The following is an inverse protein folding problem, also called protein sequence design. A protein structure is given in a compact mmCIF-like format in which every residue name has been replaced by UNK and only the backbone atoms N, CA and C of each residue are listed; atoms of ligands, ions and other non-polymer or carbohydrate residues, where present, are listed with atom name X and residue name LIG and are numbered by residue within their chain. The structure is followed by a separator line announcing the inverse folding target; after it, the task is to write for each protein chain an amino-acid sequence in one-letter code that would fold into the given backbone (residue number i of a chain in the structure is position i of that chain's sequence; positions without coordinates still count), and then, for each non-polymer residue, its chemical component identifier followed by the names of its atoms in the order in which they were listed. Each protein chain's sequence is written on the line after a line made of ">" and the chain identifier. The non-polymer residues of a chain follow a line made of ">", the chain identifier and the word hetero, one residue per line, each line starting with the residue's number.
data_IF_895280204559
#
_entry.id   IF_895280204559
#
_cell.length_a   1.000
_cell.length_b   1.000
_cell.length_c   1.000
_cell.angle_alpha   90.00
_cell.angle_beta   90.00
_cell.angle_gamma   90.00
#
_symmetry.space_group_name_H-M   'P 1'
#
loop_
_entity.id
_entity.type
_entity.pdbx_description
1 polymer ?
#
# COMPACT_ATOMS: atom_id res chain seq x y z
N UNK A 1 -9.13 -14.89 31.33
CA UNK A 1 -7.74 -14.70 31.01
C UNK A 1 -7.45 -13.58 30.22
N UNK A 2 -6.96 -12.52 30.45
CA UNK A 2 -6.45 -11.14 29.87
C UNK A 2 -5.43 -11.95 28.74
N UNK A 3 -5.89 -11.93 27.18
CA UNK A 3 -4.99 -13.03 26.39
C UNK A 3 -4.36 -11.55 25.51
N UNK A 4 -3.11 -10.92 26.06
CA UNK A 4 -1.98 -10.33 24.71
C UNK A 4 -2.92 -8.84 24.05
N UNK A 5 -3.19 -7.89 24.84
CA UNK A 5 -2.43 -6.96 24.81
C UNK A 5 -1.61 -6.26 23.98
N UNK A 6 -0.50 -6.37 22.82
CA UNK A 6 0.29 -5.61 22.92
C UNK A 6 1.25 -6.00 21.27
N UNK A 7 0.79 -7.28 20.18
CA UNK A 7 1.27 -6.80 19.08
C UNK A 7 0.29 -6.54 18.17
N UNK A 8 0.96 -4.92 17.92
CA UNK A 8 0.16 -4.39 16.62
C UNK A 8 0.31 -5.18 15.46
N UNK A 9 -0.95 -5.34 14.61
CA UNK A 9 -0.60 -6.09 13.59
C UNK A 9 0.25 -4.97 12.55
N UNK A 10 1.34 -5.46 11.67
CA UNK A 10 1.78 -5.00 10.80
C UNK A 10 0.70 -3.94 10.20
N UNK A 11 -0.65 -4.77 9.38
CA UNK A 11 -1.46 -3.86 8.73
C UNK A 11 -1.95 -2.44 9.37
N UNK A 12 -2.14 -2.69 11.23
CA UNK A 12 -2.70 -1.56 11.92
C UNK A 12 -1.38 -0.22 12.11
N UNK A 13 -0.57 -0.78 12.30
CA UNK A 13 0.81 -0.36 11.95
C UNK A 13 0.54 0.94 10.48
N UNK A 14 0.82 0.23 9.55
CA UNK A 14 0.53 1.55 8.36
C UNK A 14 -0.61 2.21 7.90
N UNK A 15 -1.57 1.58 8.43
CA UNK A 15 -3.16 1.89 8.69
C UNK A 15 -3.18 3.60 9.55
N UNK A 16 -2.44 3.21 11.09
CA UNK A 16 -1.95 4.47 11.67
C UNK A 16 -0.98 5.65 10.62
N UNK A 17 -0.38 4.82 9.97
CA UNK A 17 0.85 5.98 9.15
C UNK A 17 -0.24 6.24 8.14
N UNK A 18 -1.22 5.90 7.50
CA UNK A 18 -1.77 6.48 6.23
C UNK A 18 -3.07 7.50 6.70
N UNK A 19 -3.29 7.25 8.18
CA UNK A 19 -4.54 8.07 9.35
C UNK A 19 -3.95 9.48 9.02
N UNK A 20 -2.77 9.79 9.03
CA UNK A 20 -1.65 11.24 9.50
C UNK A 20 -1.84 11.47 7.69
N UNK A 21 -1.78 10.85 6.60
CA UNK A 21 -1.05 10.96 5.08
C UNK A 21 -2.15 12.23 4.78
N UNK A 22 -3.41 12.37 5.25
CA UNK A 22 -4.23 13.98 5.30
C UNK A 22 -3.65 15.06 5.65
N UNK A 23 -3.36 14.83 6.99
CA UNK A 23 -2.43 16.04 7.78
C UNK A 23 -1.42 16.90 7.44
N UNK A 24 -0.49 15.69 6.65
CA UNK A 24 0.76 16.02 5.95
C UNK A 24 0.68 16.35 4.72
N UNK A 25 -0.67 15.95 3.85
CA UNK A 25 -0.61 16.76 2.75
C UNK A 25 -1.08 18.08 2.65
N UNK A 26 -1.98 18.59 3.79
CA UNK A 26 -2.49 19.49 4.22
C UNK A 26 -1.67 20.80 4.01
N UNK A 27 -1.81 21.63 3.08
CA UNK A 27 -1.15 22.95 3.39
C UNK A 27 -1.33 24.24 4.18
N UNK A 28 -3.05 24.14 4.66
CA UNK A 28 -3.13 25.72 5.35
C UNK A 28 -2.55 25.54 6.25
N UNK A 29 -2.31 27.09 6.70
CA UNK A 29 -1.86 27.75 7.70
C UNK A 29 -0.14 27.07 7.60
N UNK A 30 0.64 26.89 6.95
CA UNK A 30 1.73 26.64 6.28
C UNK A 30 1.85 28.00 5.50
N UNK A 31 3.31 28.63 5.38
CA UNK A 31 3.62 29.66 4.65
C UNK A 31 4.03 28.53 3.22
N UNK A 32 4.80 29.19 2.22
CA UNK A 32 4.94 28.70 1.12
C UNK A 32 6.32 28.02 0.92
N UNK A 33 7.16 28.96 1.43
CA UNK A 33 8.64 28.22 1.79
C UNK A 33 8.62 27.51 2.57
N UNK A 34 8.00 27.04 4.14
CA UNK A 34 7.80 25.74 4.88
C UNK A 34 7.15 25.04 4.53
N UNK A 35 6.32 25.06 3.26
CA UNK A 35 5.40 24.03 2.73
C UNK A 35 6.53 22.99 1.57
N UNK A 36 7.31 23.86 0.60
CA UNK A 36 7.87 23.68 -0.25
C UNK A 36 9.39 22.90 0.74
N UNK A 37 9.59 23.41 1.47
CA UNK A 37 10.97 22.97 2.65
C UNK A 37 10.48 20.96 2.80
N UNK A 38 9.10 21.08 3.47
CA UNK A 38 8.67 19.85 4.41
C UNK A 38 8.20 19.03 2.89
N UNK A 39 7.67 19.64 1.38
CA UNK A 39 7.40 18.40 0.39
C UNK A 39 8.62 16.96 0.20
N UNK A 40 9.36 17.44 -0.22
CA UNK A 40 10.52 16.24 -0.23
C UNK A 40 10.45 15.09 0.52
N UNK A 41 10.74 15.58 1.78
CA UNK A 41 10.82 14.67 2.92
C UNK A 41 9.93 14.07 3.17
N UNK A 42 8.89 14.53 3.03
CA UNK A 42 7.33 13.74 2.95
C UNK A 42 6.87 13.08 2.39
N UNK A 43 7.11 13.34 0.78
CA UNK A 43 6.98 12.87 -0.51
C UNK A 43 7.96 11.27 -0.07
N UNK A 44 9.27 11.44 0.36
CA UNK A 44 9.99 10.45 0.34
C UNK A 44 9.37 9.43 1.20
N UNK A 45 9.25 9.88 2.64
CA UNK A 45 8.61 9.00 3.75
C UNK A 45 7.57 7.81 3.70
N UNK A 46 6.22 8.97 2.13
CA UNK A 46 5.38 7.85 1.91
C UNK A 46 5.16 6.77 0.93
N UNK A 47 6.32 7.40 -0.04
CA UNK A 47 6.82 6.60 -1.01
C UNK A 47 7.86 5.37 -0.75
N UNK A 48 8.53 5.69 0.58
CA UNK A 48 9.08 4.18 1.12
C UNK A 48 8.03 3.57 1.78
N UNK A 49 7.19 4.04 2.93
CA UNK A 49 6.16 3.04 2.64
C UNK A 49 5.35 2.47 1.69
N UNK A 50 5.17 3.18 0.26
CA UNK A 50 4.34 1.74 -0.33
C UNK A 50 5.08 0.90 -1.02
N UNK A 51 6.38 1.73 -1.20
CA UNK A 51 7.47 0.32 -1.38
C UNK A 51 7.48 -0.99 -0.22
N UNK A 52 7.46 -0.55 0.59
CA UNK A 52 7.52 -1.54 2.00
C UNK A 52 6.24 -2.39 1.47
N UNK A 53 4.77 -1.83 1.37
CA UNK A 53 3.83 -2.99 1.30
C UNK A 53 3.79 -3.31 -0.40
N UNK A 54 4.28 -2.70 -1.36
CA UNK A 54 4.45 -3.67 -2.35
C UNK A 54 5.58 -4.57 -2.20
N UNK A 55 6.74 -4.86 -1.55
CA UNK A 55 7.54 -5.65 -1.15
C UNK A 55 6.32 -6.62 -0.42
N UNK A 56 6.15 -6.53 0.37
CA UNK A 56 5.18 -7.37 1.05
C UNK A 56 3.79 -8.45 0.93
N UNK A 57 3.16 -7.23 -0.22
CA UNK A 57 2.45 -7.80 -1.38
C UNK A 57 2.90 -9.07 -2.15
N UNK A 58 4.15 -8.68 -2.05
CA UNK A 58 4.80 -9.84 -3.33
C UNK A 58 5.41 -11.04 -2.63
N UNK A 59 5.46 -11.01 -1.36
CA UNK A 59 6.39 -11.83 -0.47
C UNK A 59 5.12 -12.74 0.25
N UNK A 60 3.44 -12.27 0.10
CA UNK A 60 2.54 -12.97 0.35
C UNK A 60 1.97 -13.89 -1.43
N UNK A 61 2.36 -12.76 -1.95
CA UNK A 61 1.90 -14.01 -3.26
C UNK A 61 2.73 -14.71 -3.73
N UNK A 62 4.08 -14.69 -3.45
CA UNK A 62 4.91 -16.06 -3.19
C UNK A 62 4.65 -17.31 -2.27
N UNK A 63 4.28 -16.77 -1.39
CA UNK A 63 3.72 -17.87 -0.25
C UNK A 63 2.77 -18.26 -0.69
N UNK A 64 1.85 -17.81 -1.28
CA UNK A 64 0.54 -17.97 -2.09
C UNK A 64 0.45 -19.38 -2.85
N UNK A 65 1.50 -18.52 -4.03
CA UNK A 65 2.02 -19.84 -5.13
C UNK A 65 2.52 -20.96 -4.97
N UNK A 66 3.53 -20.87 -3.55
CA UNK A 66 4.36 -21.85 -2.51
C UNK A 66 2.99 -23.10 -2.01
N UNK A 67 1.57 -22.45 -1.88
CA UNK A 67 1.08 -23.33 -1.16
C UNK A 67 0.23 -23.60 -1.83
N UNK A 68 -0.17 -23.11 -3.25
CA UNK A 68 -0.73 -24.00 -4.33
C UNK A 68 0.07 -25.12 -4.92
N UNK A 69 1.47 -24.95 -5.08
CA UNK A 69 2.18 -25.99 -5.37
C UNK A 69 2.14 -27.32 -4.43
N UNK A 70 2.25 -27.08 -3.47
CA UNK A 70 2.33 -27.88 -2.13
C UNK A 70 1.13 -29.02 -2.40
N UNK A 71 0.08 -27.90 -2.63
CA UNK A 71 -1.31 -28.70 -2.40
C UNK A 71 -1.57 -29.07 -3.54
N UNK A 72 -1.56 -29.02 -4.39
CA UNK A 72 -1.21 -29.63 -6.17
C UNK A 72 -0.57 -31.02 -6.05
N UNK A 73 0.84 -31.08 -5.63
CA UNK A 73 1.47 -32.37 -5.31
C UNK A 73 0.72 -32.98 -4.83
N UNK A 74 0.16 -32.88 -3.12
CA UNK A 74 -0.78 -33.22 -2.29
C UNK A 74 -1.82 -34.03 -2.89
N UNK A 75 -2.70 -33.30 -3.57
CA UNK A 75 -3.84 -33.84 -4.47
C UNK A 75 -3.32 -35.32 -5.50
N UNK A 76 -2.09 -35.02 -6.58
CA UNK A 76 -1.44 -35.56 -7.37
C UNK A 76 -0.95 -36.69 -6.63
N UNK A 77 -0.52 -36.91 -5.54
CA UNK A 77 -0.14 -38.27 -4.80
C UNK A 77 -0.71 -38.86 -4.28
N UNK A 78 -2.04 -38.65 -4.01
CA UNK A 78 -3.17 -39.23 -3.15
C UNK A 78 -4.18 -39.59 -3.31
N UNK A 79 -4.47 -39.18 -3.75
CA UNK A 79 -6.02 -39.25 -4.85
C UNK A 79 -5.89 -40.77 -5.81
N UNK A 80 -7.14 -41.51 -5.19
CA UNK A 80 -6.83 -42.92 -6.17
C UNK A 80 -7.70 -43.29 -7.42
N UNK A 81 -8.41 -42.15 -7.26
CA UNK A 81 -8.77 -41.69 -8.73
C UNK A 81 -8.20 -40.18 -9.39
N UNK A 82 -8.14 -40.71 -10.97
CA UNK A 82 -7.46 -39.37 -11.47
C UNK A 82 -8.58 -38.60 -11.65
N UNK A 83 -8.47 -37.45 -10.69
CA UNK A 83 -8.76 -36.29 -10.94
C UNK A 83 -8.62 -35.40 -12.45
N UNK A 84 -9.80 -34.49 -12.88
CA UNK A 84 -9.61 -33.97 -13.73
C UNK A 84 -9.03 -32.72 -13.03
N UNK A 85 -7.63 -32.49 -13.73
CA UNK A 85 -7.05 -31.17 -13.28
C UNK A 85 -8.08 -29.44 -12.72
N UNK A 86 -8.80 -29.44 -13.64
CA UNK A 86 -10.13 -28.04 -13.39
C UNK A 86 -10.39 -28.56 -12.05
N UNK A 87 -11.14 -29.82 -11.37
CA UNK A 87 -11.41 -30.51 -10.14
C UNK A 87 -10.59 -30.09 -9.38
N UNK A 88 -9.26 -30.39 -9.28
CA UNK A 88 -8.28 -30.31 -8.87
C UNK A 88 -7.90 -28.61 -7.93
N UNK A 89 -7.88 -27.92 -9.36
CA UNK A 89 -7.66 -26.87 -9.01
C UNK A 89 -8.74 -25.92 -7.99
N UNK A 90 -10.07 -26.50 -8.12
CA UNK A 90 -11.23 -25.66 -7.48
C UNK A 90 -11.35 -26.07 -5.60
N UNK A 91 -10.47 -27.33 -6.06
CA UNK A 91 -10.13 -27.88 -4.75
C UNK A 91 -9.10 -27.13 -3.30
N UNK A 92 -7.95 -26.92 -4.48
CA UNK A 92 -7.10 -26.61 -4.23
C UNK A 92 -7.64 -24.86 -3.45
N UNK A 93 -7.98 -24.02 -4.49
CA UNK A 93 -9.18 -22.65 -4.16
C UNK A 93 -10.04 -22.78 -3.04
N UNK A 94 -10.68 -23.87 -2.44
CA UNK A 94 -11.21 -23.57 -1.54
C UNK A 94 -10.70 -24.40 -0.47
N UNK A 95 -9.59 -24.46 -0.28
CA UNK A 95 -8.50 -25.10 1.05
C UNK A 95 -7.83 -23.42 1.70
N UNK A 96 -8.27 -24.11 3.23
CA UNK A 96 -8.32 -22.83 4.10
C UNK A 96 -7.46 -22.06 4.29
N UNK A 97 -6.34 -22.60 3.80
CA UNK A 97 -4.83 -22.13 3.59
C UNK A 97 -4.78 -20.83 2.90
N UNK A 98 -5.23 -21.63 1.82
CA UNK A 98 -4.91 -20.63 0.38
C UNK A 98 -6.35 -19.42 0.74
N UNK A 99 -7.86 -19.47 1.12
CA UNK A 99 -8.15 -19.11 1.24
C UNK A 99 -7.91 -17.70 2.48
N UNK A 100 -7.23 -17.84 3.51
CA UNK A 100 -7.19 -17.15 4.27
C UNK A 100 -5.46 -16.55 3.86
N UNK A 101 -4.55 -16.99 2.98
CA UNK A 101 -3.92 -16.12 2.02
C UNK A 101 -3.57 -15.39 1.44
N UNK A 102 -4.96 -15.37 0.70
CA UNK A 102 -5.75 -14.17 -0.52
C UNK A 102 -6.29 -13.19 0.86
N UNK A 103 -6.90 -13.32 1.62
CA UNK A 103 -7.42 -12.45 2.23
C UNK A 103 -6.43 -11.62 3.00
N UNK A 104 -5.51 -12.02 3.54
CA UNK A 104 -4.23 -11.13 4.14
C UNK A 104 -3.74 -10.59 2.24
N UNK A 105 -3.67 -11.23 1.61
CA UNK A 105 -3.04 -10.47 -0.05
C UNK A 105 -3.70 -9.48 -0.03
N UNK A 106 -5.34 -9.19 -0.19
CA UNK A 106 -5.77 -8.65 -0.16
C UNK A 106 -6.32 -7.69 0.68
N UNK A 107 -5.93 -7.18 1.89
CA UNK A 107 -5.44 -6.23 2.89
C UNK A 107 -4.34 -5.85 2.95
N UNK A 108 -3.61 -6.32 2.42
CA UNK A 108 -2.17 -5.62 1.97
C UNK A 108 -2.28 -4.70 0.53
N UNK A 109 -2.89 -5.12 -0.36
CA UNK A 109 -3.16 -4.25 -1.59
C UNK A 109 -4.47 -3.43 -1.37
N UNK A 110 -4.93 -3.65 -0.46
CA UNK A 110 -6.14 -2.48 -0.08
C UNK A 110 -5.23 -1.45 0.06
N UNK A 111 -4.13 -1.31 1.46
CA UNK A 111 -3.29 -0.55 1.86
C UNK A 111 -2.11 0.06 0.83
N UNK A 112 -1.64 -0.67 0.28
CA UNK A 112 -0.98 -0.30 -1.04
C UNK A 112 -1.56 0.55 -2.45
N UNK A 113 -2.39 0.49 -2.47
CA UNK A 113 -3.48 0.73 -3.35
C UNK A 113 -3.81 2.21 -2.51
N UNK A 114 -4.42 2.93 -1.26
CA UNK A 114 -4.26 4.03 -0.65
C UNK A 114 -2.78 4.34 -0.18
N UNK A 115 -1.97 3.79 -0.35
CA UNK A 115 -0.38 4.55 -0.32
C UNK A 115 -0.07 5.12 -1.74
N UNK A 116 -0.86 4.53 -3.00
CA UNK A 116 -0.54 5.17 -4.10
C UNK A 116 -1.20 5.88 -4.74
N UNK A 117 -2.59 6.23 -4.10
CA UNK A 117 -3.03 7.43 -3.95
C UNK A 117 -2.13 8.32 -3.30
N UNK A 118 -1.67 8.18 -1.81
CA UNK A 118 -0.87 9.66 -1.09
C UNK A 118 -0.02 9.75 -1.87
N UNK A 119 0.48 8.95 -2.88
CA UNK A 119 1.70 9.41 -3.68
C UNK A 119 1.64 10.00 -4.76
N UNK A 120 0.55 9.87 -5.49
CA UNK A 120 -0.29 10.86 -6.68
C UNK A 120 -0.40 12.12 -6.06
N UNK A 121 -1.19 12.22 -4.75
CA UNK A 121 -1.80 13.56 -3.92
C UNK A 121 -0.37 13.86 -3.62
N UNK A 122 0.75 14.03 -3.28
CA UNK A 122 1.99 14.88 -2.93
C UNK A 122 2.39 15.25 -4.37
N UNK A 123 2.48 13.91 -5.39
CA UNK A 123 3.16 14.60 -7.26
C UNK A 123 2.33 15.91 -7.19
N UNK A 124 0.91 15.75 -7.05
CA UNK A 124 0.06 16.48 -7.38
C UNK A 124 0.43 17.89 -6.77
N UNK A 125 0.36 18.03 -5.23
CA UNK A 125 0.83 18.83 -4.50
C UNK A 125 2.17 19.74 -4.74
N UNK A 126 2.86 18.80 -5.13
CA UNK A 126 4.53 19.69 -5.78
C UNK A 126 4.39 20.32 -6.71
N UNK A 127 3.01 20.02 -7.73
CA UNK A 127 2.65 20.79 -9.12
C UNK A 127 2.27 22.19 -8.64
N UNK A 128 1.18 22.49 -7.49
CA UNK A 128 0.18 23.40 -7.22
C UNK A 128 1.21 24.23 -6.48
N UNK A 129 2.24 23.76 -5.65
CA UNK A 129 3.66 24.43 -4.69
C UNK A 129 4.18 25.55 -6.18
N UNK A 130 4.86 24.48 -7.60
CA UNK A 130 5.39 25.39 -8.25
C UNK A 130 4.77 26.19 -8.85
N UNK A 131 3.34 25.69 -9.21
CA UNK A 131 2.19 26.75 -9.83
C UNK A 131 2.13 28.23 -8.67
N UNK A 132 1.74 27.93 -7.93
CA UNK A 132 1.57 29.26 -6.92
C UNK A 132 2.88 30.04 -7.15
N UNK A 133 3.99 29.37 -6.88
CA UNK A 133 5.33 30.27 -6.89
C UNK A 133 5.52 31.18 -8.13
N UNK A 134 5.05 30.24 -9.46
CA UNK A 134 5.11 30.95 -10.65
C UNK A 134 4.32 32.22 -10.49
N UNK A 135 2.87 31.67 -10.07
CA UNK A 135 1.85 33.11 -10.28
C UNK A 135 2.72 34.29 -9.44
N UNK A 136 3.33 34.09 -8.35
CA UNK A 136 3.61 34.96 -7.50
C UNK A 136 4.65 35.82 -8.22
N UNK A 137 6.26 35.22 -8.61
CA UNK A 137 6.88 35.72 -9.86
C UNK A 137 6.52 36.83 -10.74
N UNK A 138 5.49 35.95 -11.37
CA UNK A 138 4.39 36.98 -12.41
C UNK A 138 3.67 38.08 -11.97
N UNK A 139 3.72 38.15 -10.78
CA UNK A 139 2.49 38.98 -10.12
C UNK A 139 3.85 39.95 -9.43
N UNK A 140 5.02 39.66 -9.19
CA UNK A 140 6.33 40.85 -8.92
C UNK A 140 7.02 41.47 -10.00
N UNK A 141 6.67 40.63 -11.22
CA UNK A 141 7.44 41.04 -12.49
C UNK A 141 6.58 42.25 -13.23
N UNK A 142 5.31 42.33 -13.01
CA UNK A 142 3.93 42.91 -13.49
C UNK A 142 3.96 44.26 -12.20
N UNK A 143 4.70 44.29 -11.47
CA UNK A 143 4.64 45.60 -10.05
C UNK A 143 3.60 45.44 -9.26
N UNK A 144 2.82 44.17 -9.02
CA UNK A 144 1.31 44.09 -8.47
C UNK A 144 1.57 43.08 -7.47
N UNK A 145 2.51 43.34 -6.94
CA UNK A 145 3.41 43.03 -5.33
C UNK A 145 4.32 43.94 -4.81
#
# INVERSE_FOLDING_TARGET
>A
MPGNNDEESVLEYYFNIYAKATDDLDTNGKTLQEACLAHPSLYLYYYDKLCELKRLSNDVQTELDRLRSKHTIRYNERHTIDLNLSLITKYIESESEIVKAKQTLAEVDELKNKFEAVKEAFISRGYQLNNVTKQRVAMVEEGLL
#
